data_IF_019902855985
#
_entry.id   IF_019902855985
#
_cell.length_a   1.000
_cell.length_b   1.000
_cell.length_c   1.000
_cell.angle_alpha   90.00
_cell.angle_beta   90.00
_cell.angle_gamma   90.00
#
_symmetry.space_group_name_H-M   'P 1'
#
loop_
_entity.id
_entity.type
_entity.pdbx_description
1 polymer ?
#
# COMPACT_ATOMS: atom_id res chain seq x y z
N UNK A 1 46.47 49.72 -20.37
CA UNK A 1 45.01 50.59 -20.65
C UNK A 1 43.89 49.00 -21.14
N UNK A 2 42.63 49.39 -19.96
CA UNK A 2 41.14 48.99 -20.15
C UNK A 2 41.13 48.72 -21.74
N UNK A 3 40.43 47.97 -22.03
CA UNK A 3 38.56 47.77 -21.65
C UNK A 3 38.02 46.65 -22.05
N UNK A 4 36.99 46.36 -21.61
CA UNK A 4 35.88 45.27 -21.20
C UNK A 4 34.70 45.07 -22.27
N UNK A 5 34.31 44.04 -22.93
CA UNK A 5 33.23 43.66 -23.39
C UNK A 5 33.36 42.32 -23.41
N UNK A 6 31.95 41.43 -22.98
CA UNK A 6 30.66 41.40 -22.48
C UNK A 6 29.86 40.45 -22.64
N UNK A 7 29.10 40.37 -21.07
CA UNK A 7 28.67 39.03 -21.16
C UNK A 7 27.73 38.15 -22.14
N UNK A 8 27.47 36.35 -21.94
CA UNK A 8 26.07 35.75 -21.97
C UNK A 8 26.63 34.84 -21.57
N UNK A 9 26.22 34.55 -20.89
CA UNK A 9 25.52 32.62 -19.95
C UNK A 9 24.41 32.69 -21.24
N UNK A 10 24.69 31.28 -21.27
CA UNK A 10 23.79 30.02 -21.64
C UNK A 10 23.76 28.87 -20.84
N UNK A 11 23.54 28.68 -19.86
CA UNK A 11 22.75 26.87 -19.75
C UNK A 11 22.04 26.55 -20.58
N UNK A 12 21.98 25.36 -21.44
CA UNK A 12 21.45 24.39 -21.92
C UNK A 12 22.17 23.25 -21.76
N UNK A 13 21.39 21.78 -21.94
CA UNK A 13 19.84 21.48 -21.70
C UNK A 13 20.15 20.08 -21.07
N UNK A 14 19.97 19.39 -20.00
CA UNK A 14 20.04 17.85 -19.77
C UNK A 14 18.75 17.31 -20.64
N UNK A 15 20.17 16.40 -21.54
CA UNK A 15 18.60 15.88 -22.24
C UNK A 15 17.69 14.84 -21.60
N UNK A 16 16.68 15.38 -21.38
CA UNK A 16 15.74 14.62 -20.43
C UNK A 16 15.50 13.28 -21.79
N UNK A 17 15.74 12.23 -21.04
CA UNK A 17 15.41 11.10 -21.49
C UNK A 17 13.80 10.79 -21.18
N UNK A 18 13.04 11.45 -22.15
CA UNK A 18 11.58 10.47 -22.12
C UNK A 18 11.50 9.48 -22.20
N UNK A 19 11.15 8.86 -21.05
CA UNK A 19 10.28 7.82 -21.13
C UNK A 19 8.89 7.24 -21.24
N UNK A 20 8.46 7.28 -22.80
CA UNK A 20 7.45 7.27 -23.24
C UNK A 20 6.03 6.84 -22.36
N UNK A 21 4.75 7.63 -21.58
CA UNK A 21 3.81 6.74 -21.38
C UNK A 21 3.21 5.28 -22.19
N UNK A 22 3.50 4.46 -21.53
CA UNK A 22 2.52 3.56 -22.13
C UNK A 22 1.21 3.82 -22.10
N UNK A 23 -0.01 3.16 -23.21
CA UNK A 23 -1.06 3.61 -23.09
C UNK A 23 -2.04 3.10 -22.45
N UNK A 24 -3.63 3.80 -21.91
CA UNK A 24 -4.13 3.21 -20.56
C UNK A 24 -4.71 2.01 -21.64
N UNK A 25 -5.26 0.71 -20.58
CA UNK A 25 -6.10 -0.33 -21.20
C UNK A 25 -7.63 0.32 -21.03
N UNK A 26 -8.75 0.65 -21.85
CA UNK A 26 -10.06 0.47 -21.84
C UNK A 26 -10.69 -0.40 -20.66
N UNK A 27 -11.63 -0.58 -19.89
CA UNK A 27 -12.04 0.92 -19.39
C UNK A 27 -12.88 0.96 -18.25
N UNK A 28 -12.81 1.40 -17.09
CA UNK A 28 -14.17 1.92 -16.13
C UNK A 28 -15.14 2.96 -16.10
N UNK A 29 -15.89 2.90 -16.51
CA UNK A 29 -16.81 4.74 -16.25
C UNK A 29 -16.15 5.70 -15.49
N UNK A 30 -16.52 6.76 -16.01
CA UNK A 30 -16.46 7.69 -15.63
C UNK A 30 -18.18 8.04 -14.88
N UNK A 31 -18.26 8.10 -14.03
CA UNK A 31 -19.24 9.39 -13.56
C UNK A 31 -19.00 10.83 -12.84
N UNK A 32 -19.40 10.91 -13.95
CA UNK A 32 -19.27 13.19 -14.01
C UNK A 32 -20.48 13.02 -12.84
N UNK A 33 -20.20 14.19 -11.89
CA UNK A 33 -21.09 14.36 -11.04
C UNK A 33 -20.66 16.35 -11.57
N UNK A 34 -21.81 17.06 -12.01
CA UNK A 34 -21.88 18.14 -12.67
C UNK A 34 -23.17 18.77 -12.35
N UNK A 35 -23.34 19.32 -11.11
CA UNK A 35 -24.21 20.45 -10.81
C UNK A 35 -23.69 21.81 -10.21
N UNK A 36 -24.03 22.84 -11.04
CA UNK A 36 -23.38 24.06 -10.65
C UNK A 36 -24.50 25.01 -9.99
N UNK A 37 -23.83 25.99 -9.18
CA UNK A 37 -24.34 27.12 -8.69
C UNK A 37 -25.40 27.41 -7.94
N UNK A 38 -25.57 28.03 -7.34
CA UNK A 38 -26.85 29.31 -6.62
C UNK A 38 -25.77 30.30 -5.31
N UNK A 39 -25.41 31.47 -5.49
CA UNK A 39 -25.15 32.33 -4.90
C UNK A 39 -26.23 33.07 -4.38
N UNK A 40 -26.59 33.26 -2.57
CA UNK A 40 -26.57 34.74 -2.51
C UNK A 40 -26.39 34.81 -1.02
N UNK A 41 -26.23 35.97 -0.27
CA UNK A 41 -26.19 37.04 0.84
C UNK A 41 -26.69 36.43 1.99
N UNK A 42 -25.94 37.13 2.97
CA UNK A 42 -25.37 37.31 4.73
C UNK A 42 -27.28 38.28 5.30
N UNK A 43 -27.49 37.84 6.40
CA UNK A 43 -28.00 38.45 7.08
C UNK A 43 -28.31 37.93 8.55
N UNK A 44 -28.26 38.94 9.85
CA UNK A 44 -28.07 39.01 11.23
C UNK A 44 -29.50 38.53 12.24
N UNK A 45 -29.13 37.79 13.20
CA UNK A 45 -30.34 37.24 13.93
C UNK A 45 -30.80 38.82 14.85
N UNK A 46 -31.31 38.33 16.34
CA UNK A 46 -32.28 37.34 17.09
C UNK A 46 -33.45 37.56 17.53
N UNK A 47 -34.23 36.70 18.45
CA UNK A 47 -35.69 37.28 19.11
C UNK A 47 -36.36 35.61 19.62
N UNK A 48 -36.62 35.81 20.88
CA UNK A 48 -37.24 35.25 21.93
C UNK A 48 -38.26 35.12 21.98
N UNK A 49 -39.62 34.15 22.15
CA UNK A 49 -40.19 33.85 23.17
C UNK A 49 -41.35 32.58 22.52
N UNK A 50 -41.82 32.10 24.52
CA UNK A 50 -42.72 30.97 24.53
C UNK A 50 -44.08 30.99 24.28
N UNK A 51 -44.76 29.46 23.78
CA UNK A 51 -45.74 29.44 24.83
C UNK A 51 -45.95 27.68 24.30
N UNK A 52 -46.52 26.96 25.20
CA UNK A 52 -47.30 25.66 25.50
C UNK A 52 -48.79 25.77 25.95
N UNK A 53 -49.39 24.67 26.32
CA UNK A 53 -49.19 23.65 26.55
C UNK A 53 -50.43 22.22 26.14
N UNK A 54 -49.86 21.61 26.95
CA UNK A 54 -51.40 19.59 27.17
C UNK A 54 -51.82 19.28 25.83
N UNK A 55 -51.54 17.94 26.23
CA UNK A 55 -52.22 16.66 27.31
C UNK A 55 -51.13 15.65 27.57
N UNK A 56 -51.10 15.11 28.77
CA UNK A 56 -50.46 13.44 28.90
C UNK A 56 -51.69 13.04 29.57
N UNK A 57 -51.28 11.61 28.95
CA UNK A 57 -52.02 10.47 29.44
C UNK A 57 -51.14 9.14 28.81
N UNK A 58 -50.59 8.38 28.85
CA UNK A 58 -50.47 7.43 30.34
C UNK A 58 -50.17 6.15 30.47
N UNK A 59 -49.22 5.45 30.71
CA UNK A 59 -48.70 4.19 30.68
C UNK A 59 -49.60 2.76 29.69
N UNK A 60 -48.39 1.80 29.52
CA UNK A 60 -48.08 0.32 28.90
C UNK A 60 -48.41 -0.47 30.64
N UNK A 61 -48.21 -2.09 30.37
CA UNK A 61 -48.11 -2.59 29.58
C UNK A 61 -49.16 -3.88 29.32
N UNK A 62 -48.52 -5.02 28.13
CA UNK A 62 -48.47 -6.50 28.49
C UNK A 62 -49.68 -7.78 28.18
N UNK A 63 -50.15 -8.81 27.27
CA UNK A 63 -50.34 -9.60 27.77
C UNK A 63 -49.40 -11.14 26.64
N UNK A 64 -48.79 -12.22 27.07
CA UNK A 64 -48.58 -13.57 27.08
C UNK A 64 -49.10 -14.09 25.63
N UNK A 65 -48.56 -15.01 24.53
CA UNK A 65 -47.23 -16.08 25.46
C UNK A 65 -48.13 -17.20 24.86
N UNK A 66 -47.86 -18.13 23.81
CA UNK A 66 -47.59 -19.26 23.73
C UNK A 66 -47.00 -20.04 22.46
N UNK A 67 -45.93 -21.03 22.47
CA UNK A 67 -45.18 -22.17 21.62
C UNK A 67 -45.72 -22.84 20.16
N UNK A 68 -44.64 -23.05 19.67
CA UNK A 68 -44.46 -24.73 18.92
C UNK A 68 -44.81 -24.92 17.72
N UNK A 69 -44.21 -25.09 16.49
CA UNK A 69 -44.30 -25.88 16.30
C UNK A 69 -43.23 -26.50 14.99
N UNK A 70 -41.44 -27.06 14.81
CA UNK A 70 -41.15 -27.63 14.09
C UNK A 70 -41.44 -28.29 13.01
N UNK A 71 -41.12 -27.87 11.65
CA UNK A 71 -41.49 -28.38 10.44
C UNK A 71 -40.07 -27.92 9.80
N UNK A 72 -39.21 -28.98 9.17
CA UNK A 72 -38.37 -29.24 8.03
C UNK A 72 -38.32 -29.31 6.37
N UNK A 73 -38.00 -28.53 6.28
CA UNK A 73 -37.85 -28.85 4.59
C UNK A 73 -36.65 -28.17 4.23
N UNK A 74 -35.71 -29.25 3.61
CA UNK A 74 -34.47 -29.00 2.73
C UNK A 74 -34.47 -28.34 1.63
N UNK A 75 -33.99 -27.91 0.50
CA UNK A 75 -33.58 -27.75 -0.47
C UNK A 75 -32.99 -26.48 -1.00
N UNK A 76 -31.99 -26.37 -1.52
CA UNK A 76 -31.34 -25.25 -2.57
C UNK A 76 -29.95 -24.98 -1.57
N UNK A 77 -28.86 -25.51 -1.56
CA UNK A 77 -27.56 -25.12 -0.86
C UNK A 77 -26.54 -25.62 -1.98
N UNK A 78 -26.76 -26.39 -3.07
CA UNK A 78 -25.57 -26.72 -4.24
C UNK A 78 -25.54 -25.43 -5.60
N UNK A 79 -25.59 -24.18 -4.91
CA UNK A 79 -24.72 -23.61 -6.33
C UNK A 79 -23.94 -22.18 -5.56
N UNK A 80 -23.34 -21.98 -4.12
CA UNK A 80 -22.48 -21.49 -3.82
C UNK A 80 -21.26 -21.88 -3.26
N UNK A 81 -20.62 -23.37 -3.48
CA UNK A 81 -19.71 -23.98 -3.20
C UNK A 81 -18.37 -23.81 -4.22
N UNK A 82 -18.62 -23.57 -4.83
CA UNK A 82 -17.98 -23.73 -6.74
C UNK A 82 -17.09 -22.75 -6.64
N UNK A 83 -16.62 -21.63 -6.44
CA UNK A 83 -15.80 -20.51 -6.65
C UNK A 83 -14.86 -19.98 -5.20
N UNK A 84 -15.02 -21.17 -4.50
CA UNK A 84 -13.59 -20.45 -2.74
C UNK A 84 -12.62 -21.77 -2.77
N UNK A 85 -12.80 -22.45 -4.00
CA UNK A 85 -11.65 -23.68 -3.96
C UNK A 85 -10.64 -23.78 -4.72
N UNK A 86 -10.25 -22.34 -5.26
CA UNK A 86 -8.48 -21.85 -5.71
C UNK A 86 -8.08 -21.46 -5.02
N UNK A 87 -8.06 -21.31 -3.36
CA UNK A 87 -6.93 -21.36 -2.63
C UNK A 87 -6.51 -22.69 -2.52
N UNK A 88 -5.59 -22.83 -3.22
CA UNK A 88 -4.61 -24.15 -2.65
C UNK A 88 -4.20 -24.36 -1.52
N UNK A 89 -4.68 -25.42 -0.75
CA UNK A 89 -4.66 -25.49 0.94
C UNK A 89 -2.91 -25.86 0.71
N UNK A 90 -2.41 -24.67 1.49
CA UNK A 90 -0.83 -23.99 1.69
C UNK A 90 -0.29 -25.23 2.65
N UNK A 91 -0.81 -26.81 3.13
CA UNK A 91 0.03 -27.82 3.08
C UNK A 91 0.03 -28.91 2.33
N UNK A 92 0.84 -29.45 1.64
CA UNK A 92 1.34 -30.55 0.84
C UNK A 92 1.55 -31.71 2.15
N UNK A 93 1.05 -32.77 1.53
CA UNK A 93 0.75 -34.11 2.55
C UNK A 93 2.33 -35.05 1.73
N UNK A 94 3.51 -34.64 3.10
CA UNK A 94 4.58 -35.34 2.47
C UNK A 94 4.46 -37.10 2.57
N UNK A 95 4.04 -37.53 3.34
CA UNK A 95 4.15 -38.36 3.93
C UNK A 95 2.62 -39.43 4.74
N UNK A 96 2.26 -40.20 4.61
CA UNK A 96 1.04 -41.27 4.93
C UNK A 96 1.69 -41.99 5.76
N UNK A 97 1.49 -42.60 6.85
CA UNK A 97 2.03 -43.99 7.61
C UNK A 97 1.50 -44.41 8.81
N UNK A 98 0.44 -44.95 8.43
CA UNK A 98 -0.94 -45.80 9.50
C UNK A 98 -1.92 -44.22 9.37
N UNK A 99 -2.31 -44.05 10.51
CA UNK A 99 -2.93 -42.93 11.38
C UNK A 99 -2.19 -41.44 11.08
N UNK A 100 -0.92 -41.66 10.70
CA UNK A 100 0.01 -39.79 10.94
C UNK A 100 0.17 -40.26 9.38
N UNK A 101 -0.14 -38.28 9.60
CA UNK A 101 -0.07 -37.45 8.71
C UNK A 101 1.44 -36.50 8.78
N UNK A 102 1.97 -35.96 7.92
CA UNK A 102 3.05 -35.29 7.93
C UNK A 102 2.51 -34.01 6.81
N UNK A 103 2.70 -33.13 7.30
CA UNK A 103 2.20 -32.06 6.03
C UNK A 103 3.60 -31.32 5.90
N UNK A 104 4.15 -31.04 4.59
CA UNK A 104 4.84 -29.86 4.67
C UNK A 104 4.42 -28.48 3.66
N UNK A 105 4.08 -27.55 4.41
CA UNK A 105 4.21 -26.30 3.63
C UNK A 105 4.41 -25.82 2.01
N UNK A 106 3.87 -26.23 1.01
CA UNK A 106 4.44 -26.17 -0.13
C UNK A 106 4.79 -24.47 0.01
N UNK A 107 5.54 -24.13 -0.85
CA UNK A 107 6.35 -22.95 -1.23
C UNK A 107 5.66 -22.02 -2.09
N UNK A 108 4.94 -22.08 -2.06
CA UNK A 108 3.96 -20.68 -3.44
C UNK A 108 5.38 -19.66 -3.15
N UNK A 109 6.15 -19.56 -4.27
CA UNK A 109 6.34 -18.45 -4.60
C UNK A 109 5.59 -17.57 -5.08
N UNK A 110 4.88 -16.45 -4.48
CA UNK A 110 4.25 -15.59 -4.36
C UNK A 110 4.89 -14.33 -5.22
N UNK A 111 6.07 -14.41 -5.02
CA UNK A 111 7.04 -13.42 -5.42
C UNK A 111 7.76 -14.43 -6.46
N UNK A 112 8.09 -13.72 -7.70
CA UNK A 112 8.93 -13.82 -9.39
C UNK A 112 10.45 -14.34 -8.67
N UNK A 113 11.16 -14.45 -9.39
CA UNK A 113 12.93 -14.35 -8.72
C UNK A 113 13.18 -13.11 -9.62
N UNK A 114 12.71 -12.38 -10.64
CA UNK A 114 13.06 -11.29 -11.11
C UNK A 114 12.86 -9.66 -10.31
N UNK A 115 12.02 -10.32 -8.80
CA UNK A 115 11.60 -8.79 -8.50
C UNK A 115 12.70 -9.27 -7.30
N UNK A 116 13.40 -9.91 -6.89
CA UNK A 116 14.23 -10.19 -5.79
C UNK A 116 15.41 -9.85 -6.56
N UNK A 117 15.98 -10.09 -7.92
CA UNK A 117 17.25 -9.65 -8.04
C UNK A 117 17.07 -8.22 -8.55
N UNK A 118 15.88 -7.62 -8.69
CA UNK A 118 15.63 -6.00 -9.30
C UNK A 118 15.67 -5.50 -7.86
N UNK A 119 15.58 -5.78 -6.56
CA UNK A 119 15.74 -5.77 -5.36
C UNK A 119 16.91 -5.36 -4.65
N UNK A 120 17.80 -6.28 -4.90
CA UNK A 120 19.57 -7.04 -4.95
C UNK A 120 20.16 -5.46 -5.71
N UNK A 121 19.73 -5.55 -6.75
CA UNK A 121 21.06 -4.24 -7.76
C UNK A 121 19.90 -3.22 -6.90
N UNK A 122 19.23 -2.97 -6.52
CA UNK A 122 18.42 -1.72 -5.78
C UNK A 122 19.42 -1.38 -4.49
N UNK A 123 19.84 -2.45 -3.91
CA UNK A 123 20.26 -2.46 -2.54
C UNK A 123 21.78 -1.89 -2.78
N UNK A 124 22.27 -2.19 -4.20
CA UNK A 124 23.62 -1.86 -4.55
C UNK A 124 23.93 -0.41 -4.87
N UNK A 125 22.47 0.55 -5.03
CA UNK A 125 22.52 2.19 -5.30
C UNK A 125 22.89 2.58 -4.06
N UNK A 126 23.97 3.85 -5.04
CA UNK A 126 24.66 4.43 -3.56
C UNK A 126 23.46 5.45 -2.89
N UNK A 127 22.53 6.13 -3.11
CA UNK A 127 21.40 6.59 -2.31
C UNK A 127 20.95 5.69 -1.15
N UNK A 128 20.65 4.23 -1.75
CA UNK A 128 19.46 3.20 -1.10
C UNK A 128 20.33 2.74 0.22
N UNK A 129 22.15 2.65 -0.34
CA UNK A 129 22.97 2.22 0.38
C UNK A 129 23.01 3.41 1.67
N UNK A 130 23.37 4.62 1.82
CA UNK A 130 23.60 5.59 2.11
C UNK A 130 22.17 5.66 3.68
N UNK A 131 20.86 5.49 3.11
CA UNK A 131 19.52 5.74 3.32
C UNK A 131 19.60 4.49 4.49
N UNK A 132 19.98 3.04 3.83
CA UNK A 132 20.04 1.97 4.61
C UNK A 132 20.81 2.25 6.00
N UNK A 133 21.88 2.34 5.78
CA UNK A 133 23.12 2.84 6.83
C UNK A 133 23.01 4.18 7.91
N UNK A 134 21.97 5.15 7.13
CA UNK A 134 21.36 6.23 8.18
C UNK A 134 20.30 5.54 9.12
N UNK A 135 19.77 4.63 8.77
CA UNK A 135 18.40 4.80 9.54
C UNK A 135 19.07 3.11 10.39
N UNK A 136 20.04 3.56 11.50
CA UNK A 136 20.49 2.33 12.40
C UNK A 136 19.50 2.52 13.47
N UNK A 137 18.07 2.77 13.70
CA UNK A 137 17.23 2.11 14.20
C UNK A 137 16.26 1.16 14.04
N UNK A 138 16.36 1.16 12.86
CA UNK A 138 15.18 0.55 11.96
C UNK A 138 14.11 0.86 11.72
N UNK A 139 13.73 2.34 11.74
CA UNK A 139 12.36 3.12 11.91
C UNK A 139 11.52 3.14 10.87
N UNK A 140 12.27 2.84 9.50
CA UNK A 140 11.50 3.25 8.56
C UNK A 140 12.18 2.21 7.21
N UNK A 141 12.87 1.13 7.56
CA UNK A 141 13.54 0.51 6.63
C UNK A 141 13.80 -1.20 7.81
N UNK A 142 13.16 -1.56 8.22
CA UNK A 142 13.44 -2.73 9.39
C UNK A 142 12.85 -4.07 8.10
N UNK A 143 13.28 -5.51 8.25
CA UNK A 143 13.39 -6.40 7.40
C UNK A 143 11.92 -6.67 6.80
N UNK A 144 11.40 -6.25 7.66
CA UNK A 144 9.24 -6.68 7.09
C UNK A 144 9.09 -5.42 6.16
N UNK A 145 9.32 -4.10 5.98
CA UNK A 145 9.22 -2.69 5.51
C UNK A 145 9.95 -3.59 4.23
N UNK A 146 11.23 -3.66 4.42
CA UNK A 146 11.82 -4.29 3.08
C UNK A 146 11.33 -5.46 2.12
N UNK A 147 10.47 -6.05 3.15
CA UNK A 147 9.80 -7.47 2.21
C UNK A 147 8.85 -6.99 1.50
N UNK A 148 8.05 -5.72 2.25
CA UNK A 148 6.90 -5.75 1.45
C UNK A 148 7.33 -4.36 0.17
N UNK A 149 8.38 -4.08 -0.14
CA UNK A 149 8.89 -3.66 -1.21
C UNK A 149 8.89 -4.69 -2.64
N UNK A 150 9.17 -5.62 -1.80
CA UNK A 150 9.44 -7.13 -2.92
C UNK A 150 8.07 -7.60 -3.50
N UNK A 151 7.23 -7.08 -2.11
CA UNK A 151 5.59 -7.55 -2.86
C UNK A 151 5.30 -6.47 -3.50
N UNK A 152 5.25 -5.77 -3.54
CA UNK A 152 5.08 -4.49 -4.24
C UNK A 152 5.52 -4.26 -5.65
N UNK A 153 6.65 -4.92 -5.42
CA UNK A 153 7.51 -5.14 -7.33
C UNK A 153 6.45 -6.31 -7.76
N UNK A 154 6.53 -7.23 -7.11
CA UNK A 154 5.57 -8.49 -7.65
C UNK A 154 4.27 -8.17 -8.20
N UNK A 155 3.66 -7.31 -7.66
CA UNK A 155 2.43 -6.64 -7.96
C UNK A 155 2.40 -5.78 -8.59
N UNK A 156 3.30 -4.92 -8.79
CA UNK A 156 3.47 -4.07 -10.00
C UNK A 156 3.02 -4.21 -11.19
N UNK A 157 3.95 -5.59 -11.36
CA UNK A 157 3.95 -5.88 -12.82
C UNK A 157 4.25 -5.28 -13.93
N UNK A 158 5.75 -4.63 -13.37
CA UNK A 158 6.43 -3.60 -14.24
C UNK A 158 7.84 -4.48 -14.58
N UNK A 159 8.47 -4.50 -15.78
CA UNK A 159 9.44 -5.37 -15.92
C UNK A 159 10.59 -4.69 -15.26
N UNK A 160 11.32 -5.68 -15.16
CA UNK A 160 12.97 -5.41 -13.94
C UNK A 160 14.20 -4.97 -14.68
N UNK A 161 13.84 -4.38 -15.70
CA UNK A 161 14.49 -3.25 -15.96
C UNK A 161 13.83 -1.46 -15.65
N UNK A 162 12.54 -1.83 -15.94
CA UNK A 162 11.96 -0.14 -15.25
C UNK A 162 12.21 0.50 -14.14
N UNK A 163 12.44 -1.01 -13.24
CA UNK A 163 12.70 -0.28 -11.51
C UNK A 163 13.69 0.08 -11.10
N UNK A 164 13.53 1.55 -10.76
CA UNK A 164 14.88 2.52 -10.57
C UNK A 164 14.68 2.94 -9.19
N UNK A 165 15.67 3.45 -8.81
CA UNK A 165 15.77 4.32 -6.82
C UNK A 165 14.41 4.73 -6.91
N UNK A 166 13.92 5.21 -7.06
CA UNK A 166 12.69 6.08 -7.26
C UNK A 166 11.51 5.27 -7.00
N UNK A 167 11.49 3.75 -7.26
CA UNK A 167 10.31 3.10 -7.25
C UNK A 167 10.78 1.98 -5.80
N UNK A 168 12.08 1.87 -5.38
CA UNK A 168 12.69 1.55 -4.19
C UNK A 168 11.70 2.42 -3.11
N UNK A 169 11.86 3.47 -3.28
CA UNK A 169 11.51 4.58 -2.02
C UNK A 169 10.17 4.86 -2.00
N UNK A 170 9.18 4.86 -3.28
CA UNK A 170 8.28 4.74 -3.59
C UNK A 170 7.34 3.68 -3.24
N UNK A 171 7.74 2.25 -3.25
CA UNK A 171 7.47 0.90 -2.02
C UNK A 171 7.78 1.22 -1.01
N UNK A 172 9.13 1.53 -0.39
CA UNK A 172 9.06 1.77 1.01
C UNK A 172 8.60 2.47 1.54
N UNK A 173 7.90 3.84 1.09
CA UNK A 173 6.88 4.96 1.80
C UNK A 173 6.09 4.59 1.82
N UNK A 174 5.34 3.49 0.74
CA UNK A 174 4.03 2.93 0.87
C UNK A 174 3.88 1.75 2.49
N UNK A 175 4.73 1.42 2.04
CA UNK A 175 5.27 0.11 3.34
C UNK A 175 5.01 1.06 4.91
N UNK A 176 5.71 2.12 4.82
CA UNK A 176 5.66 2.72 6.13
C UNK A 176 3.96 3.53 6.04
N UNK A 177 3.62 3.53 4.89
CA UNK A 177 2.08 4.24 5.14
C UNK A 177 0.87 3.65 5.59
N UNK A 178 1.50 1.83 5.46
CA UNK A 178 1.06 1.16 5.98
C UNK A 178 1.09 0.35 7.36
N UNK A 179 2.41 0.34 7.86
CA UNK A 179 2.78 -0.11 8.93
C UNK A 179 2.64 0.69 10.40
N UNK A 180 3.45 1.84 9.82
CA UNK A 180 3.73 2.71 10.50
C UNK A 180 2.59 4.07 10.96
N UNK A 181 2.43 4.55 11.97
CA UNK A 181 1.04 5.60 12.22
C UNK A 181 2.63 7.01 12.55
N UNK A 182 3.82 6.80 12.71
CA UNK A 182 4.30 8.44 13.22
C UNK A 182 4.91 8.28 11.45
N UNK A 183 3.95 9.66 11.02
CA UNK A 183 4.45 10.14 9.78
C UNK A 183 6.37 11.05 9.84
N UNK A 184 6.97 11.06 10.66
CA UNK A 184 7.83 11.98 10.92
C UNK A 184 9.23 11.08 9.64
N UNK A 185 9.32 10.38 10.05
CA UNK A 185 11.12 9.13 9.81
C UNK A 185 10.53 9.30 8.52
N UNK A 186 8.99 8.74 7.79
CA UNK A 186 9.67 8.73 6.70
C UNK A 186 9.57 10.45 5.56
N UNK A 187 9.75 11.35 6.05
CA UNK A 187 10.14 12.35 5.61
C UNK A 187 11.41 12.29 5.03
N UNK A 188 11.99 11.97 6.41
CA UNK A 188 13.84 11.30 5.39
C UNK A 188 13.99 10.89 3.89
N UNK A 189 12.67 10.22 3.58
CA UNK A 189 13.04 9.41 2.28
C UNK A 189 13.11 10.71 1.33
N UNK A 190 12.34 11.73 1.52
CA UNK A 190 12.11 12.87 0.50
C UNK A 190 14.17 13.80 0.88
N UNK A 191 14.37 13.73 1.79
CA UNK A 191 15.80 14.27 1.81
C UNK A 191 17.35 13.24 1.28
N UNK A 192 16.85 11.76 0.89
CA UNK A 192 17.62 11.19 0.42
C UNK A 192 17.14 11.39 -1.22
N UNK A 193 16.44 11.18 -1.92
CA UNK A 193 15.57 11.47 -2.64
C UNK A 193 16.16 12.71 -3.61
N UNK A 194 15.89 13.80 -3.06
CA UNK A 194 15.23 15.24 -3.80
C UNK A 194 16.81 16.06 -3.05
N UNK A 195 17.48 15.89 -1.96
CA UNK A 195 17.97 17.02 -1.46
C UNK A 195 17.49 17.74 -0.66
N UNK A 196 17.93 18.62 0.22
CA UNK A 196 16.99 19.76 0.71
C UNK A 196 16.45 20.01 0.30
N UNK A 197 15.57 19.88 -0.68
CA UNK A 197 14.76 20.40 -1.56
C UNK A 197 13.03 19.57 -1.75
N UNK A 198 12.40 20.71 -1.30
CA UNK A 198 10.80 19.85 -1.45
C UNK A 198 9.69 20.24 -2.22
N UNK A 199 10.57 20.89 -3.08
CA UNK A 199 9.49 21.25 -4.72
C UNK A 199 8.85 19.65 -4.82
N UNK A 200 9.82 18.21 -5.12
CA UNK A 200 9.16 17.21 -5.65
C UNK A 200 8.23 16.52 -4.98
N UNK A 201 7.87 17.04 -3.52
CA UNK A 201 6.88 16.52 -3.03
C UNK A 201 5.07 16.02 -3.20
N UNK A 202 5.08 17.16 -4.26
CA UNK A 202 3.49 17.02 -5.54
C UNK A 202 3.92 15.66 -6.27
N UNK A 203 5.10 15.89 -6.82
CA UNK A 203 5.32 15.10 -8.14
C UNK A 203 5.52 13.28 -7.27
N UNK A 204 6.04 13.12 -5.94
CA UNK A 204 6.42 11.96 -5.37
C UNK A 204 5.03 11.38 -5.39
N UNK A 205 4.53 12.19 -4.40
CA UNK A 205 2.91 11.64 -4.19
C UNK A 205 1.86 11.27 -4.97
N UNK A 206 2.34 12.14 -6.54
CA UNK A 206 1.52 11.36 -7.95
C UNK A 206 1.69 10.09 -8.45
N UNK A 207 3.67 10.28 -8.51
CA UNK A 207 4.30 8.74 -9.02
C UNK A 207 3.58 7.53 -7.71
N UNK A 208 3.45 7.71 -6.56
CA UNK A 208 3.07 6.48 -5.25
C UNK A 208 1.36 6.38 -5.89
N UNK A 209 0.81 7.20 -6.09
CA UNK A 209 -0.68 6.85 -6.58
C UNK A 209 -0.30 6.52 -7.62
N UNK A 210 -0.03 6.44 -8.58
CA UNK A 210 0.40 5.35 -9.90
C UNK A 210 0.79 4.49 -9.56
N UNK A 211 2.09 4.21 -8.88
CA UNK A 211 2.25 2.78 -8.36
C UNK A 211 1.09 1.99 -7.39
N UNK A 212 0.41 2.57 -6.79
CA UNK A 212 -0.60 2.03 -6.00
C UNK A 212 -1.88 1.38 -7.10
N UNK A 213 -1.59 2.15 -8.02
CA UNK A 213 -3.06 1.88 -8.95
C UNK A 213 -2.07 0.72 -9.88
N UNK A 214 -0.78 0.86 -10.11
CA UNK A 214 -0.57 -0.42 -11.06
C UNK A 214 -0.65 -1.86 -10.23
N UNK A 215 -0.59 -1.78 -8.92
CA UNK A 215 -1.11 -3.10 -8.42
C UNK A 215 -2.39 -3.44 -7.84
N UNK A 216 -3.21 -2.37 -8.70
CA UNK A 216 -4.69 -2.85 -8.16
C UNK A 216 -5.41 -2.78 -7.08
N UNK A 217 -4.31 -1.64 -6.43
CA UNK A 217 -4.92 -1.07 -4.86
C UNK A 217 -4.24 -2.35 -3.82
N UNK A 218 -3.88 -3.37 -4.46
CA UNK A 218 -3.21 -4.48 -3.47
C UNK A 218 -2.23 -4.56 -2.99
N UNK A 219 -2.37 -3.29 -1.75
CA UNK A 219 -1.54 -2.48 -1.09
C UNK A 219 -1.17 -3.74 0.38
N UNK A 220 -2.29 -4.28 1.14
CA UNK A 220 -2.20 -5.20 2.20
C UNK A 220 -1.02 -6.26 2.15
N UNK A 221 -0.27 -6.65 2.64
CA UNK A 221 1.01 -7.52 3.02
C UNK A 221 0.81 -7.96 3.99
N UNK A 222 0.64 -9.63 3.79
CA UNK A 222 0.49 -10.34 5.08
C UNK A 222 2.44 -10.67 5.74
N UNK A 223 2.12 -11.08 7.18
CA UNK A 223 3.36 -11.54 7.99
C UNK A 223 4.24 -12.70 7.22
N UNK A 224 3.08 -13.35 6.73
CA UNK A 224 3.42 -14.64 6.39
C UNK A 224 4.00 -14.86 4.94
N UNK A 225 3.59 -13.95 4.16
CA UNK A 225 3.93 -13.41 2.71
C UNK A 225 5.44 -12.69 2.99
N UNK A 226 5.94 -11.93 4.13
CA UNK A 226 7.08 -11.65 4.39
C UNK A 226 7.99 -12.31 4.81
N UNK A 227 7.61 -13.50 5.38
CA UNK A 227 8.57 -14.74 5.78
C UNK A 227 8.82 -15.48 4.51
N UNK A 228 8.10 -15.88 3.80
CA UNK A 228 8.30 -16.62 2.41
C UNK A 228 9.52 -15.76 1.49
N UNK A 229 9.26 -14.12 1.23
CA UNK A 229 9.68 -13.31 0.89
C UNK A 229 11.64 -13.20 0.78
N UNK A 230 11.28 -13.41 2.59
CA UNK A 230 12.71 -13.61 3.42
C UNK A 230 13.50 -14.72 2.99
N UNK A 231 12.22 -15.98 2.92
CA UNK A 231 12.97 -17.70 2.90
C UNK A 231 13.74 -17.82 1.69
N UNK A 232 13.53 -16.98 0.90
CA UNK A 232 13.71 -17.10 -0.93
C UNK A 232 15.21 -17.27 -1.10
N UNK A 233 16.14 -15.96 -0.06
CA UNK A 233 16.87 -15.55 0.15
C UNK A 233 17.83 -15.61 1.39
N UNK A 234 17.67 -16.32 2.88
CA UNK A 234 17.87 -15.92 3.84
C UNK A 234 18.83 -15.74 4.33
N UNK A 235 20.19 -16.08 3.65
CA UNK A 235 21.64 -15.02 3.63
C UNK A 235 21.81 -13.32 3.33
N UNK A 236 20.53 -13.05 2.40
CA UNK A 236 21.17 -11.22 2.54
C UNK A 236 20.89 -11.21 3.35
N UNK A 237 21.92 -9.28 3.20
CA UNK A 237 22.29 -8.86 4.77
C UNK A 237 21.23 -8.19 5.48
N UNK A 238 20.11 -8.02 4.39
CA UNK A 238 18.79 -7.07 4.83
C UNK A 238 17.76 -7.47 5.96
N UNK A 239 17.99 -8.54 5.46
CA UNK A 239 17.32 -9.80 6.94
C UNK A 239 17.58 -9.58 8.09
N UNK A 240 19.08 -9.53 8.45
CA UNK A 240 19.50 -8.78 9.75
C UNK A 240 18.80 -8.01 10.44
N UNK A 241 18.49 -6.72 9.34
CA UNK A 241 17.49 -5.57 9.74
C UNK A 241 16.40 -5.52 10.48
N UNK A 242 16.84 -6.31 12.20
CA UNK A 242 15.39 -6.59 12.86
C UNK A 242 15.42 -5.58 14.08
N UNK A 243 14.29 -4.97 14.22
CA UNK A 243 13.96 -4.01 14.58
C UNK A 243 14.04 -4.43 16.20
N UNK A 244 13.55 -6.11 16.76
CA UNK A 244 12.78 -6.25 17.82
C UNK A 244 14.54 -6.56 18.92
N UNK A 245 15.32 -6.86 18.17
CA UNK A 245 17.03 -7.11 18.27
C UNK A 245 17.53 -5.44 18.47
N UNK A 246 17.18 -4.43 18.58
CA UNK A 246 17.40 -2.62 19.04
C UNK A 246 16.90 -2.31 20.44
N UNK A 247 15.96 -3.17 20.98
CA UNK A 247 15.44 -2.86 22.50
C UNK A 247 16.54 -2.56 23.66
#
# INVERSE_FOLDING_TARGET
>A
MFISKGERLNNSSEEALWVKPCLPCRSSRKREWTSESEEDSEDDSPGIFDSAPWVESGLLPETTGLKRKRESSTESEDELEDLESELNHPWDVESLCGLKMKLKKRRMDLVQPEHHEVFKRLLEDPVVKRFLAWDKNLRVSDKYLLSMVIAYFSRAGLFSWQYQRIHFFLGLYLANDMEEDNQAPKQDIFHFLYGKSYAQRPLFHKLRYQFICSMDWNTRVSKEECEEIQAYDPELWVWGRDRTLIA
#
